data_IF_654770466201
#
_entry.id   IF_654770466201
#
_cell.length_a   1.000
_cell.length_b   1.000
_cell.length_c   1.000
_cell.angle_alpha   90.00
_cell.angle_beta   90.00
_cell.angle_gamma   90.00
#
_symmetry.space_group_name_H-M   'P 1'
#
loop_
_entity.id
_entity.type
_entity.pdbx_description
1 polymer ?
#
# COMPACT_ATOMS: atom_id res chain seq x y z
N UNK A 1 -23.62 10.83 10.41
CA UNK A 1 -22.85 11.60 11.25
C UNK A 1 -22.34 10.84 12.08
N UNK A 2 -20.97 11.07 11.94
CA UNK A 2 -20.28 9.78 13.05
C UNK A 2 -20.02 10.83 14.89
N UNK A 3 -21.15 10.51 15.47
CA UNK A 3 -20.69 10.84 16.91
C UNK A 3 -19.45 10.69 17.90
N UNK A 4 -18.69 11.29 17.91
CA UNK A 4 -17.18 11.32 18.37
C UNK A 4 -17.54 11.30 19.68
N UNK A 5 -17.37 10.09 20.49
CA UNK A 5 -18.03 9.64 22.11
C UNK A 5 -16.52 10.30 23.28
N UNK A 6 -15.61 10.50 22.85
CA UNK A 6 -14.51 10.87 23.42
C UNK A 6 -13.18 11.80 22.99
N UNK A 7 -12.52 12.08 22.82
CA UNK A 7 -11.71 13.46 22.56
C UNK A 7 -10.48 12.45 22.60
N UNK A 8 -10.03 11.68 23.64
CA UNK A 8 -9.40 10.83 23.89
C UNK A 8 -8.94 9.63 22.93
N UNK A 9 -9.84 9.05 22.49
CA UNK A 9 -10.30 8.31 21.32
C UNK A 9 -9.82 8.60 19.74
N UNK A 10 -10.07 10.34 19.61
CA UNK A 10 -9.82 10.74 18.45
C UNK A 10 -8.61 11.30 18.26
N UNK A 11 -7.43 11.84 19.43
CA UNK A 11 -6.07 11.92 19.38
C UNK A 11 -5.47 10.45 19.18
N UNK A 12 -5.94 9.52 19.68
CA UNK A 12 -5.14 8.44 19.49
C UNK A 12 -5.30 7.47 18.12
N UNK A 13 -6.74 7.71 17.40
CA UNK A 13 -7.08 7.50 16.28
C UNK A 13 -5.91 8.81 14.95
N UNK A 14 -5.70 9.52 15.67
CA UNK A 14 -5.20 10.69 15.02
C UNK A 14 -3.26 10.56 15.10
N UNK A 15 -2.76 9.84 15.78
CA UNK A 15 -1.56 9.02 16.57
C UNK A 15 -1.45 7.72 15.61
N UNK A 16 -2.05 7.02 15.45
CA UNK A 16 -2.30 5.95 14.63
C UNK A 16 -2.23 6.42 13.33
N UNK A 17 -2.87 7.16 13.24
CA UNK A 17 -3.21 7.14 11.68
C UNK A 17 -1.77 7.82 10.93
N UNK A 18 -0.92 9.20 11.41
CA UNK A 18 0.12 10.30 11.66
C UNK A 18 1.27 9.33 11.78
N UNK A 19 1.44 7.46 12.26
CA UNK A 19 2.52 6.62 12.19
C UNK A 19 2.12 5.93 10.97
N UNK A 20 1.05 5.83 10.78
CA UNK A 20 0.66 4.92 9.10
C UNK A 20 1.17 5.76 7.74
N UNK A 21 0.90 6.82 7.84
CA UNK A 21 1.43 8.02 6.83
C UNK A 21 2.86 8.24 7.03
N UNK A 22 3.64 8.06 8.38
CA UNK A 22 4.75 7.97 7.86
C UNK A 22 5.73 6.95 7.20
N UNK A 23 4.85 5.87 7.34
CA UNK A 23 5.47 4.59 6.52
C UNK A 23 5.13 4.32 5.38
N UNK A 24 4.92 5.36 4.60
CA UNK A 24 4.66 4.95 3.15
C UNK A 24 5.77 4.84 2.33
N UNK A 25 6.17 4.24 2.07
CA UNK A 25 7.28 3.96 0.84
C UNK A 25 6.58 4.16 -0.64
N UNK A 26 7.52 5.09 -1.45
CA UNK A 26 7.25 5.19 -3.24
C UNK A 26 8.46 3.82 -3.29
N UNK A 27 7.94 2.86 -4.06
CA UNK A 27 8.85 1.77 -4.84
C UNK A 27 8.71 1.86 -6.14
N UNK A 28 9.66 2.36 -7.03
CA UNK A 28 9.99 2.16 -8.31
C UNK A 28 10.32 0.51 -9.08
N UNK A 29 9.55 0.26 -10.14
CA UNK A 29 9.58 -1.30 -10.85
C UNK A 29 9.62 -1.54 -12.03
N UNK A 30 10.05 -1.48 -12.87
CA UNK A 30 10.26 -1.64 -14.65
C UNK A 30 10.38 -3.09 -14.36
N UNK A 31 9.21 -3.62 -14.70
CA UNK A 31 9.07 -5.34 -15.78
C UNK A 31 10.20 -5.44 -16.43
N UNK A 32 10.74 -6.63 -16.66
CA UNK A 32 11.14 -7.67 -17.52
C UNK A 32 10.68 -7.67 -19.28
N UNK A 33 9.55 -8.07 -18.53
CA UNK A 33 8.48 -8.43 -19.58
C UNK A 33 8.14 -7.20 -20.19
N UNK A 34 8.29 -6.85 -21.66
CA UNK A 34 7.66 -5.64 -21.97
C UNK A 34 6.76 -5.80 -22.97
N UNK A 35 6.05 -6.90 -23.27
CA UNK A 35 4.74 -7.42 -23.81
C UNK A 35 3.73 -6.48 -23.60
N UNK A 36 3.15 -5.88 -24.71
CA UNK A 36 1.81 -4.39 -24.39
C UNK A 36 0.39 -5.71 -24.75
N UNK A 37 0.20 -6.96 -23.74
CA UNK A 37 -0.63 -7.95 -24.22
C UNK A 37 -2.09 -7.73 -23.67
N UNK A 38 -1.70 -6.82 -22.79
CA UNK A 38 -2.97 -6.44 -21.87
C UNK A 38 -3.32 -7.48 -21.08
N UNK A 39 -1.95 -8.56 -20.38
CA UNK A 39 -1.94 -9.40 -19.54
C UNK A 39 -1.97 -9.08 -17.96
N UNK A 40 -2.17 -9.81 -16.93
CA UNK A 40 -1.95 -9.01 -15.50
C UNK A 40 -0.51 -9.93 -15.41
N UNK A 41 -0.68 -9.04 -14.29
CA UNK A 41 0.94 -8.91 -14.14
C UNK A 41 0.63 -8.77 -12.31
N UNK A 42 1.19 -9.89 -11.80
CA UNK A 42 0.99 -9.94 -10.37
C UNK A 42 2.26 -9.43 -10.24
N UNK A 43 2.24 -8.57 -8.90
CA UNK A 43 3.34 -7.97 -7.75
C UNK A 43 3.61 -8.88 -6.61
N UNK A 44 5.06 -8.79 -5.75
CA UNK A 44 4.82 -9.63 -4.65
C UNK A 44 6.18 -8.58 -4.29
N UNK A 45 5.82 -8.21 -2.57
CA UNK A 45 6.81 -7.59 -2.21
C UNK A 45 7.24 -8.29 -1.25
N UNK A 46 8.26 -8.90 -0.75
CA UNK A 46 8.93 -9.45 0.39
C UNK A 46 10.03 -8.23 1.13
N UNK A 47 9.65 -8.36 2.25
CA UNK A 47 10.40 -7.31 3.33
C UNK A 47 11.07 -8.19 4.33
N UNK A 48 12.84 -8.04 4.28
CA UNK A 48 13.10 -8.50 5.47
C UNK A 48 12.84 -8.34 7.20
N UNK A 49 12.31 -7.24 7.14
CA UNK A 49 11.78 -6.73 8.79
C UNK A 49 10.69 -7.78 8.97
N UNK A 50 10.65 -8.36 10.38
CA UNK A 50 10.15 -9.37 11.19
C UNK A 50 8.42 -8.43 11.41
N UNK A 51 7.56 -8.80 11.99
CA UNK A 51 6.76 -8.59 12.28
C UNK A 51 6.20 -7.50 11.94
N UNK A 52 6.04 -7.47 10.35
CA UNK A 52 5.17 -6.30 9.37
C UNK A 52 4.31 -6.45 9.12
N UNK A 53 3.18 -5.29 8.63
CA UNK A 53 2.36 -6.23 7.52
C UNK A 53 2.48 -4.82 6.46
N UNK A 54 2.65 -5.49 5.50
CA UNK A 54 3.15 -5.00 4.14
C UNK A 54 1.77 -4.78 3.13
N UNK A 55 1.30 -3.73 3.16
CA UNK A 55 0.37 -3.54 2.39
C UNK A 55 0.74 -2.65 0.66
N UNK A 56 0.39 -3.35 -0.57
CA UNK A 56 1.17 -3.25 -1.41
C UNK A 56 -0.06 -3.58 -2.64
N UNK A 57 -0.12 -2.67 -3.97
CA UNK A 57 -0.70 -3.06 -4.94
C UNK A 57 -0.60 -4.57 -5.21
N UNK A 58 -1.76 -5.40 -5.39
CA UNK A 58 -1.51 -6.87 -5.90
C UNK A 58 -1.08 -7.38 -7.26
N UNK A 59 -1.33 -6.31 -8.23
CA UNK A 59 -0.75 -6.58 -9.76
C UNK A 59 -1.36 -5.48 -10.69
N UNK A 60 -0.95 -5.42 -11.63
CA UNK A 60 -1.38 -4.07 -12.69
C UNK A 60 -1.59 -4.81 -13.97
N UNK A 61 -2.26 -4.61 -14.90
CA UNK A 61 -2.37 -4.86 -16.23
C UNK A 61 -1.48 -4.32 -17.20
N UNK A 62 -0.97 -5.05 -17.91
CA UNK A 62 0.22 -4.39 -18.76
C UNK A 62 -1.15 -3.44 -19.75
N UNK A 63 -0.25 -2.88 -20.51
CA UNK A 63 -0.84 -1.58 -21.80
C UNK A 63 -1.40 -2.37 -22.92
N UNK A 64 -2.28 -2.47 -23.77
CA UNK A 64 -3.27 -3.04 -25.07
C UNK A 64 -2.85 -1.90 -25.90
N UNK A 65 -1.69 -2.04 -26.61
CA UNK A 65 -1.65 -1.20 -28.07
C UNK A 65 -2.12 -2.06 -29.16
#
# INVERSE_FOLDING_TARGET
TIVVRSEKNLQAAFDEISEELRSQYTLGYYPTNAKHDGSYRKIKVEVTRPDTNVLTRKGYYAPTE
#
